data_IF_815110753569
#
_entry.id   IF_815110753569
#
_cell.length_a   1.000
_cell.length_b   1.000
_cell.length_c   1.000
_cell.angle_alpha   90.00
_cell.angle_beta   90.00
_cell.angle_gamma   90.00
#
_symmetry.space_group_name_H-M   'P 1'
#
loop_
_entity.id
_entity.type
_entity.pdbx_description
1 polymer ?
#
# COMPACT_ATOMS: atom_id res chain seq x y z
N UNK A 1 33.61 -7.50 35.25
CA UNK A 1 33.50 -7.76 33.73
C UNK A 1 31.86 -7.24 33.57
N UNK A 2 31.33 -6.76 32.84
CA UNK A 2 29.64 -7.12 32.37
C UNK A 2 29.37 -8.21 31.58
N UNK A 3 28.25 -8.78 32.61
CA UNK A 3 27.67 -10.09 31.64
C UNK A 3 26.75 -9.93 30.68
N UNK A 4 27.43 -10.15 29.49
CA UNK A 4 26.17 -9.47 28.16
C UNK A 4 25.00 -9.94 28.79
N UNK A 5 24.47 -9.24 27.95
CA UNK A 5 22.39 -9.29 28.49
C UNK A 5 22.32 -10.29 26.95
N UNK A 6 20.93 -10.92 26.76
CA UNK A 6 20.75 -11.78 25.98
C UNK A 6 20.49 -11.17 24.50
N UNK A 7 19.99 -9.45 24.53
CA UNK A 7 20.04 -8.43 23.48
C UNK A 7 21.64 -8.37 22.69
N UNK A 8 22.55 -7.86 23.62
CA UNK A 8 23.59 -7.59 23.10
C UNK A 8 24.49 -9.07 22.69
N UNK A 9 24.18 -10.69 22.78
CA UNK A 9 24.60 -11.44 22.49
C UNK A 9 24.17 -11.47 20.90
N UNK A 10 22.65 -11.44 20.85
CA UNK A 10 22.27 -11.26 19.66
C UNK A 10 22.68 -10.26 18.69
N UNK A 11 22.81 -9.37 19.01
CA UNK A 11 23.35 -8.09 18.05
C UNK A 11 24.77 -8.53 17.69
N UNK A 12 25.46 -8.81 18.61
CA UNK A 12 27.01 -9.44 18.08
C UNK A 12 27.42 -10.18 16.85
N UNK A 13 25.92 -11.15 16.33
CA UNK A 13 25.92 -12.30 15.50
C UNK A 13 25.32 -11.27 14.22
N UNK A 14 25.12 -10.10 14.23
CA UNK A 14 24.17 -9.81 13.25
C UNK A 14 25.70 -9.42 12.20
N UNK A 15 25.64 -9.30 10.75
CA UNK A 15 26.32 -9.15 9.81
C UNK A 15 26.52 -7.73 9.79
N UNK A 16 27.88 -7.19 9.36
CA UNK A 16 28.05 -6.01 9.16
C UNK A 16 26.98 -5.49 7.58
N UNK A 17 26.11 -4.25 8.53
CA UNK A 17 25.29 -3.58 7.56
C UNK A 17 25.17 -2.12 7.64
N UNK A 18 25.51 -1.35 6.67
CA UNK A 18 25.14 0.46 7.08
C UNK A 18 23.97 0.47 7.00
N UNK A 19 23.52 1.79 6.97
CA UNK A 19 22.01 2.36 6.97
C UNK A 19 21.52 2.95 5.54
N UNK A 20 22.42 2.30 4.13
CA UNK A 20 22.03 2.81 2.92
C UNK A 20 20.15 2.05 2.78
N UNK A 21 20.07 1.19 3.48
CA UNK A 21 18.51 0.52 3.28
C UNK A 21 17.52 1.36 3.98
N UNK A 22 17.85 1.99 5.19
CA UNK A 22 16.93 2.91 5.82
C UNK A 22 16.17 3.78 4.84
N UNK A 23 14.60 3.91 4.88
CA UNK A 23 14.71 4.89 4.51
C UNK A 23 12.84 5.27 5.58
N UNK A 24 12.27 6.76 4.69
CA UNK A 24 11.11 7.16 5.87
C UNK A 24 10.18 7.13 4.24
N UNK A 25 8.88 7.45 4.64
CA UNK A 25 7.82 7.85 3.50
C UNK A 25 7.07 8.77 4.11
N UNK A 26 6.43 9.63 3.39
CA UNK A 26 5.75 10.69 3.41
C UNK A 26 4.29 10.37 2.31
N UNK A 27 3.14 10.85 2.63
CA UNK A 27 2.03 10.22 1.80
C UNK A 27 1.11 11.69 1.41
N UNK A 28 0.89 11.92 0.39
CA UNK A 28 -0.61 13.27 0.04
C UNK A 28 -1.29 12.53 -0.90
N UNK A 29 -2.38 13.03 -1.16
CA UNK A 29 -3.74 12.76 -1.74
C UNK A 29 -3.27 13.18 -3.27
N UNK A 30 -4.01 12.20 -4.40
CA UNK A 30 -3.69 12.58 -5.78
C UNK A 30 -4.85 13.25 -6.29
N UNK A 31 -4.73 14.32 -6.99
CA UNK A 31 -5.64 15.10 -7.61
C UNK A 31 -6.16 14.29 -9.32
N UNK A 32 -7.38 14.26 -9.63
CA UNK A 32 -7.80 13.86 -10.52
C UNK A 32 -8.33 12.46 -10.52
N UNK A 33 -7.70 11.45 -10.14
CA UNK A 33 -8.48 10.18 -9.51
C UNK A 33 -8.06 9.77 -8.26
N UNK A 34 -8.51 11.25 -7.48
CA UNK A 34 -8.65 10.99 -6.21
C UNK A 34 -9.54 10.46 -5.38
N UNK A 35 -9.75 11.14 -4.05
CA UNK A 35 -11.21 10.73 -3.30
C UNK A 35 -12.71 10.88 -4.58
N UNK A 36 -13.49 10.00 -4.19
CA UNK A 36 -14.96 10.18 -5.17
C UNK A 36 -16.08 9.48 -4.41
N UNK A 37 -16.57 9.72 -3.86
CA UNK A 37 -18.12 9.00 -2.70
C UNK A 37 -18.76 8.24 -4.05
N UNK A 38 -18.68 6.92 -2.86
CA UNK A 38 -19.09 5.67 -4.07
C UNK A 38 -17.73 5.13 -4.73
N UNK A 39 -16.78 5.56 -5.09
CA UNK A 39 -15.47 4.63 -5.64
C UNK A 39 -14.17 4.95 -5.13
N UNK A 40 -14.13 2.65 -5.18
CA UNK A 40 -13.40 2.25 -4.55
C UNK A 40 -12.29 2.17 -5.38
N UNK A 41 -10.98 3.09 -5.35
CA UNK A 41 -9.81 2.36 -6.22
C UNK A 41 -8.58 2.07 -5.39
N UNK A 42 -8.16 1.02 -5.86
CA UNK A 42 -7.21 0.38 -4.81
C UNK A 42 -6.37 -0.39 -5.47
N UNK A 43 -4.61 -1.32 -4.77
CA UNK A 43 -3.58 -2.12 -5.44
C UNK A 43 -3.05 -1.19 -6.40
N UNK A 44 -2.73 -0.44 -6.03
CA UNK A 44 -1.64 0.45 -7.71
C UNK A 44 -0.51 -1.05 -8.10
N UNK A 45 -0.90 -0.73 -9.34
CA UNK A 45 0.42 -1.40 -9.86
C UNK A 45 1.90 -0.17 -9.97
N UNK A 46 3.29 -0.77 -10.44
CA UNK A 46 3.80 0.00 -10.84
C UNK A 46 3.57 0.88 -11.75
N UNK A 47 4.29 2.53 -11.52
CA UNK A 47 3.60 3.48 -12.54
C UNK A 47 5.02 3.00 -13.78
N UNK A 48 4.37 3.22 -14.92
CA UNK A 48 4.92 3.64 -16.31
C UNK A 48 5.16 4.99 -16.70
N UNK A 49 6.54 4.92 -17.24
CA UNK A 49 6.49 6.74 -17.84
C UNK A 49 6.84 6.16 -19.48
N UNK A 50 5.72 6.72 -20.21
CA UNK A 50 5.95 7.01 -21.59
C UNK A 50 6.05 8.05 -22.01
N UNK A 51 6.66 8.59 -22.74
CA UNK A 51 7.10 10.62 -22.91
C UNK A 51 6.57 11.14 -22.30
N UNK A 52 5.98 12.24 -21.47
CA UNK A 52 5.58 12.99 -20.62
C UNK A 52 4.36 12.38 -19.97
N UNK A 53 3.75 11.00 -19.98
CA UNK A 53 2.60 10.71 -19.32
C UNK A 53 2.75 9.56 -18.78
N UNK A 54 2.05 9.45 -17.02
CA UNK A 54 2.13 8.39 -16.28
C UNK A 54 1.44 7.75 -16.20
N UNK A 55 1.22 5.72 -16.13
CA UNK A 55 0.18 5.28 -16.45
C UNK A 55 0.67 4.38 -14.84
N UNK A 56 -0.91 4.35 -14.34
CA UNK A 56 -0.86 3.08 -13.42
C UNK A 56 -2.22 2.38 -13.91
N UNK A 57 -1.96 0.86 -13.59
CA UNK A 57 -3.29 0.11 -13.14
C UNK A 57 -3.47 0.21 -11.63
N UNK A 58 -5.27 -0.03 -11.58
CA UNK A 58 -5.30 -0.08 -10.22
C UNK A 58 -7.06 -0.81 -10.47
N UNK A 59 -7.31 -1.54 -9.06
CA UNK A 59 -8.62 -2.21 -8.81
C UNK A 59 -9.54 -1.10 -8.92
N UNK A 60 -10.70 -1.07 -9.91
CA UNK A 60 -11.47 -0.45 -9.66
C UNK A 60 -13.12 -0.77 -8.79
N UNK A 61 -13.60 -0.38 -7.70
CA UNK A 61 -15.11 -1.05 -7.49
C UNK A 61 -16.23 0.02 -7.18
N UNK A 62 -17.63 -0.09 -7.83
CA UNK A 62 -18.38 0.80 -7.22
C UNK A 62 -19.54 0.84 -6.33
N UNK A 63 -20.56 1.04 -5.88
CA UNK A 63 -20.79 0.96 -4.90
C UNK A 63 -20.65 0.86 -3.37
N UNK A 64 -21.29 0.28 -2.40
CA UNK A 64 -21.38 0.14 -1.27
C UNK A 64 -20.26 -1.22 -1.22
N UNK A 65 -19.17 -0.96 -0.14
CA UNK A 65 -18.19 -2.32 0.22
C UNK A 65 -18.96 -3.24 0.75
N UNK A 66 -18.93 -4.46 -0.10
CA UNK A 66 -19.09 -6.05 0.23
C UNK A 66 -20.40 -5.83 1.75
N UNK A 67 -20.40 -5.66 2.77
CA UNK A 67 -21.19 -5.41 4.01
C UNK A 67 -21.98 -4.30 3.93
N UNK A 68 -22.74 -4.83 3.79
CA UNK A 68 -24.09 -4.02 3.99
C UNK A 68 -24.83 -5.24 4.31
N UNK A 69 -25.30 -5.74 5.37
CA UNK A 69 -26.62 -6.59 5.99
C UNK A 69 -27.79 -6.10 5.71
N UNK A 70 -28.32 -5.46 5.18
CA UNK A 70 -29.53 -4.90 4.49
C UNK A 70 -30.02 -4.31 2.84
N UNK A 71 -28.82 -5.14 1.57
CA UNK A 71 -28.93 -5.25 0.63
C UNK A 71 -29.41 -6.19 0.26
N UNK A 72 -30.35 -6.82 -0.10
CA UNK A 72 -30.94 -7.85 -0.75
C UNK A 72 -30.67 -7.82 -2.20
N UNK A 73 -30.18 -7.21 -2.91
CA UNK A 73 -29.84 -7.05 -4.28
C UNK A 73 -28.27 -7.91 -4.54
N UNK A 74 -28.07 -9.03 -4.81
CA UNK A 74 -27.48 -9.66 -5.65
C UNK A 74 -27.33 -8.89 -7.39
N UNK A 75 -26.70 -8.06 -7.14
CA UNK A 75 -26.23 -7.78 -8.93
C UNK A 75 -25.03 -7.76 -9.06
N UNK A 76 -24.84 -8.90 -9.77
CA UNK A 76 -23.67 -9.26 -11.06
C UNK A 76 -22.95 -7.83 -11.11
N UNK A 77 -21.60 -8.04 -10.40
CA UNK A 77 -20.23 -7.28 -11.51
C UNK A 77 -19.58 -7.77 -11.89
N UNK A 78 -19.82 -7.92 -13.27
CA UNK A 78 -19.29 -8.27 -14.24
C UNK A 78 -17.46 -7.61 -14.07
N UNK A 79 -16.93 -8.08 -13.91
CA UNK A 79 -15.96 -6.84 -15.27
C UNK A 79 -15.22 -6.88 -16.19
#
# INVERSE_FOLDING_TARGET
MKKKSAASKRASQYPNRDDSWLCTFKYMPVSGIGLEEGVHRRDPNSIIKVNEKYYVYYTKSVGPSFRNEKDESWKYISI
#
